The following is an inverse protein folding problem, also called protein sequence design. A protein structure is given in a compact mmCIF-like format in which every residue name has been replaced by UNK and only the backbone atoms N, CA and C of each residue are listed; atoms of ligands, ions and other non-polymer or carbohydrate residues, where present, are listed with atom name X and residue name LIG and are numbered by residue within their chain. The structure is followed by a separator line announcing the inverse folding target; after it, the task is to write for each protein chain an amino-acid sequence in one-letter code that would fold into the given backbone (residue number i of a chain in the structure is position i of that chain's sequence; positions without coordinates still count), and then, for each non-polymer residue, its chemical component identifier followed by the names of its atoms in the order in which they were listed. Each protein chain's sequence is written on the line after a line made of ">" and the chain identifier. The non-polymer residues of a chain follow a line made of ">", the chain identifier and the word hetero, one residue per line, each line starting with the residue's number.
data_IF_310803362501
#
_entry.id   IF_310803362501
#
_cell.length_a   1.000
_cell.length_b   1.000
_cell.length_c   1.000
_cell.angle_alpha   90.00
_cell.angle_beta   90.00
_cell.angle_gamma   90.00
#
_symmetry.space_group_name_H-M   'P 1'
#
loop_
_entity.id
_entity.type
_entity.pdbx_description
1 polymer ?
#
# COMPACT_ATOMS: atom_id res chain seq x y z
N UNK A 1 1.47 -11.39 8.30
CA UNK A 1 1.56 -12.53 6.99
C UNK A 1 1.47 -12.14 5.71
N UNK A 2 1.75 -12.00 4.61
CA UNK A 2 1.30 -11.84 3.56
C UNK A 2 0.62 -13.21 2.15
N UNK A 3 -0.35 -12.55 1.82
CA UNK A 3 -0.96 -13.58 1.10
C UNK A 3 0.25 -13.95 -0.13
N UNK A 4 0.29 -15.70 0.05
CA UNK A 4 1.56 -16.22 -0.95
C UNK A 4 2.64 -15.49 -0.60
N UNK A 5 3.28 -14.97 0.11
CA UNK A 5 4.36 -14.20 0.60
C UNK A 5 4.58 -12.75 -0.29
N UNK A 6 3.61 -12.63 -0.88
CA UNK A 6 3.91 -11.03 -1.53
C UNK A 6 2.62 -10.16 -1.82
N UNK A 7 0.68 -10.31 -1.44
CA UNK A 7 0.62 -9.45 -1.54
C UNK A 7 -0.37 -9.19 -0.49
N UNK A 8 -1.17 -8.27 -0.39
CA UNK A 8 -2.62 -8.41 0.73
C UNK A 8 -3.28 -9.49 0.56
N UNK A 9 -4.09 -9.80 1.93
CA UNK A 9 -5.23 -10.76 1.57
C UNK A 9 -7.05 -10.45 1.36
N UNK A 10 -6.81 -8.71 1.26
CA UNK A 10 -7.93 -8.52 0.96
C UNK A 10 -7.75 -6.42 1.24
N UNK A 11 -8.89 -6.03 0.78
CA UNK A 11 -8.43 -4.67 -0.16
C UNK A 11 -8.64 -3.77 1.88
N UNK A 12 -7.98 -2.36 1.52
CA UNK A 12 -7.72 -2.04 2.77
C UNK A 12 -7.68 -0.26 2.61
N UNK A 13 -8.91 -0.12 3.50
CA UNK A 13 -9.25 1.80 3.82
C UNK A 13 -8.35 2.04 4.96
N UNK A 14 -7.74 3.00 5.10
CA UNK A 14 -6.23 3.26 5.75
C UNK A 14 -6.99 4.48 6.13
N UNK A 15 -7.17 5.30 7.57
CA UNK A 15 -7.37 6.46 7.59
C UNK A 15 -6.51 7.02 9.24
N UNK A 16 -5.90 8.00 9.31
CA UNK A 16 -5.28 8.59 9.80
C UNK A 16 -5.13 9.81 10.26
N UNK A 17 -5.55 10.73 11.25
CA UNK A 17 -5.98 12.32 10.92
C UNK A 17 -7.09 12.46 9.84
N UNK A 18 -6.32 13.42 9.01
CA UNK A 18 -6.74 13.95 7.94
C UNK A 18 -6.46 12.93 6.82
N UNK A 19 -5.04 11.89 6.73
CA UNK A 19 -4.77 11.04 5.77
C UNK A 19 -5.27 10.13 5.39
N UNK A 20 -6.22 9.61 4.14
CA UNK A 20 -6.69 8.32 3.63
C UNK A 20 -5.58 7.73 2.57
N UNK A 21 -6.22 6.21 3.17
CA UNK A 21 -5.00 5.20 1.81
C UNK A 21 -5.80 4.58 1.64
N UNK A 22 -6.27 4.37 0.59
CA UNK A 22 -6.66 2.79 -0.02
C UNK A 22 -5.34 1.99 -0.78
N UNK A 23 -5.83 0.45 -0.29
CA UNK A 23 -4.39 -0.16 -0.70
C UNK A 23 -5.44 -1.45 -1.00
N UNK A 24 -5.42 -1.44 -2.26
CA UNK A 24 -5.46 -2.57 -3.07
C UNK A 24 -4.66 -4.15 -3.47
N UNK A 25 -5.05 -5.62 -2.64
CA UNK A 25 -4.45 -6.68 -3.26
C UNK A 25 -4.16 -6.44 -4.93
N UNK A 26 -2.77 -7.13 -4.95
CA UNK A 26 -2.69 -7.04 -6.47
C UNK A 26 -2.43 -8.13 -6.99
N UNK A 27 -2.80 -8.85 -8.39
CA UNK A 27 -2.33 -10.54 -8.78
C UNK A 27 -0.69 -10.52 -9.39
N UNK A 28 -0.53 -11.54 -9.01
CA UNK A 28 0.91 -12.03 -9.39
C UNK A 28 1.84 -11.12 -10.40
N UNK A 29 3.00 -10.26 -10.42
CA UNK A 29 3.70 -9.08 -11.47
C UNK A 29 3.25 -8.03 -11.51
N UNK A 30 1.97 -7.19 -10.59
CA UNK A 30 1.76 -6.18 -10.90
C UNK A 30 2.87 -4.84 -10.14
N UNK A 31 3.60 -5.73 -9.21
CA UNK A 31 4.39 -4.63 -8.80
C UNK A 31 4.35 -4.18 -7.59
N UNK A 32 5.15 -2.79 -6.89
CA UNK A 32 4.33 -1.87 -6.04
C UNK A 32 4.11 -0.54 -6.94
N UNK A 33 2.50 -0.60 -7.14
CA UNK A 33 2.33 0.70 -7.88
C UNK A 33 1.87 1.76 -6.36
N UNK A 34 2.92 2.71 -6.12
CA UNK A 34 2.07 3.30 -4.77
C UNK A 34 3.07 5.28 -5.02
N UNK A 35 2.35 5.84 -4.67
CA UNK A 35 3.59 6.80 -4.13
C UNK A 35 4.90 6.94 -3.23
N UNK A 36 5.77 7.55 -3.40
CA UNK A 36 6.98 7.39 -3.15
C UNK A 36 7.11 6.92 -1.29
N UNK A 37 6.59 7.81 -0.79
CA UNK A 37 6.21 6.94 1.06
C UNK A 37 6.25 5.62 1.26
N UNK A 38 4.80 5.78 1.08
CA UNK A 38 4.42 4.23 0.54
C UNK A 38 5.04 2.81 0.17
N UNK A 39 5.33 3.18 -1.24
CA UNK A 39 6.44 1.98 -2.07
C UNK A 39 7.43 1.96 -1.33
N UNK A 40 8.59 3.04 -0.76
CA UNK A 40 9.49 2.68 0.90
C UNK A 40 9.13 1.59 1.31
N UNK A 41 8.01 2.13 1.88
CA UNK A 41 7.41 1.21 3.24
C UNK A 41 7.16 0.20 2.95
N UNK A 42 6.14 -0.32 1.71
CA UNK A 42 6.42 -2.08 0.99
C UNK A 42 7.10 -2.31 0.68
N UNK A 43 8.66 -1.71 0.14
CA UNK A 43 9.61 -2.69 -0.41
C UNK A 43 10.10 -3.28 1.16
N UNK A 44 10.08 -2.34 2.27
CA UNK A 44 11.05 -2.58 3.26
C UNK A 44 10.10 -3.82 4.49
N UNK A 45 8.73 -4.29 3.96
CA UNK A 45 7.82 -5.07 4.65
C UNK A 45 7.73 -6.34 3.87
N UNK A 46 8.59 -6.21 2.54
CA UNK A 46 8.40 -7.25 1.39
C UNK A 46 7.09 -7.64 0.79
N UNK A 47 6.70 -6.29 0.66
CA UNK A 47 5.27 -6.29 -0.74
C UNK A 47 5.91 -6.63 -2.02
N UNK A 48 5.22 -7.27 -2.44
CA UNK A 48 6.31 -7.49 -3.89
C UNK A 48 4.70 -7.18 -5.14
N UNK A 49 3.12 -6.86 -4.38
CA UNK A 49 2.34 -6.39 -5.37
C UNK A 49 1.21 -5.65 -5.06
N UNK A 50 0.89 -5.20 -5.04
CA UNK A 50 -0.05 -4.02 -4.61
C UNK A 50 -0.34 -2.48 -5.04
N UNK A 51 -1.42 -2.35 -5.20
CA UNK A 51 -1.68 -1.10 -5.32
C UNK A 51 -2.54 0.25 -4.30
N UNK A 52 -1.81 1.14 -4.41
CA UNK A 52 -1.65 2.21 -2.98
C UNK A 52 -2.11 3.84 -3.99
N UNK A 53 -2.53 4.32 -3.35
CA UNK A 53 -3.41 5.52 -3.47
C UNK A 53 -3.52 6.50 -1.78
N UNK A 54 -2.95 7.11 -1.55
CA UNK A 54 -3.06 8.35 -0.87
C UNK A 54 -4.52 9.55 -1.26
N UNK A 55 -5.44 9.44 -0.44
CA UNK A 55 -6.81 10.39 -1.01
C UNK A 55 -7.15 11.27 0.31
N UNK A 56 -6.45 12.20 -0.20
CA UNK A 56 -6.72 13.63 0.55
C UNK A 56 -5.20 14.09 0.99
N UNK A 57 -4.70 14.41 2.41
CA UNK A 57 -3.16 15.38 2.89
C UNK A 57 -2.27 14.40 1.90
N UNK A 58 -1.40 14.68 1.59
CA UNK A 58 -0.41 14.11 1.30
C UNK A 58 1.14 14.33 2.08
N UNK A 59 0.73 14.99 3.52
CA UNK A 59 1.73 14.81 3.92
C UNK A 59 2.47 13.32 4.77
N UNK A 60 3.90 13.54 4.35
CA UNK A 60 4.28 11.69 4.43
C UNK A 60 4.69 11.24 5.92
N UNK A 61 4.16 11.95 6.76
CA UNK A 61 3.67 11.38 8.38
C UNK A 61 2.63 10.93 8.50
N UNK A 62 1.55 11.25 7.85
CA UNK A 62 0.16 11.17 7.91
C UNK A 62 -0.07 9.90 7.53
#
# INVERSE_FOLDING_TARGET
>A
PLREGRTLHHDVDGRHGAGRVVLRAAPPGTGVIAGGPMRAVFETLGVQDVVAKSLGSSNPYN
#
